data_IF_175223917773
#
_entry.id   IF_175223917773
#
_cell.length_a   1.000
_cell.length_b   1.000
_cell.length_c   1.000
_cell.angle_alpha   90.00
_cell.angle_beta   90.00
_cell.angle_gamma   90.00
#
_symmetry.space_group_name_H-M   'P 1'
#
loop_
_entity.id
_entity.type
_entity.pdbx_description
1 polymer ?
#
# COMPACT_ATOMS: atom_id res chain seq x y z
N UNK A 1 16.73 17.18 -1.84
CA UNK A 1 17.16 16.39 -1.22
C UNK A 1 16.25 15.02 -1.65
N UNK A 2 16.69 14.27 -2.43
CA UNK A 2 15.21 13.06 -2.66
C UNK A 2 15.95 12.22 -1.51
N UNK A 3 15.17 11.49 -0.53
CA UNK A 3 15.70 10.37 0.19
C UNK A 3 15.12 9.27 -0.43
N UNK A 4 15.86 8.12 -0.97
CA UNK A 4 15.29 6.76 -1.34
C UNK A 4 15.14 6.17 -0.03
N UNK A 5 13.68 5.55 0.12
CA UNK A 5 13.46 4.71 1.53
C UNK A 5 14.41 3.11 0.49
N UNK A 6 15.62 2.82 1.34
CA UNK A 6 15.97 1.22 1.21
C UNK A 6 15.36 0.44 1.72
N UNK A 7 13.96 -0.34 1.30
CA UNK A 7 13.70 -1.47 1.89
C UNK A 7 14.44 -2.37 1.78
N UNK A 8 15.37 -2.21 3.43
CA UNK A 8 15.89 -3.76 3.83
C UNK A 8 14.92 -4.80 4.30
N UNK A 9 15.05 -6.32 3.42
CA UNK A 9 14.25 -7.14 4.03
C UNK A 9 14.78 -7.79 5.28
N UNK A 10 13.54 -6.85 5.95
CA UNK A 10 13.54 -7.21 7.46
C UNK A 10 13.71 -9.10 8.06
N UNK A 11 12.63 -9.54 6.86
CA UNK A 11 13.37 -11.20 6.70
C UNK A 11 14.30 -12.13 6.41
N UNK A 12 15.23 -11.21 5.73
CA UNK A 12 16.85 -11.73 5.66
C UNK A 12 17.19 -11.42 6.83
N UNK A 13 17.01 -11.20 7.95
CA UNK A 13 17.52 -11.19 9.29
C UNK A 13 17.47 -12.48 9.89
N UNK A 14 16.36 -13.54 9.60
CA UNK A 14 16.39 -14.77 10.09
C UNK A 14 17.79 -15.81 9.68
N UNK A 15 18.42 -16.33 10.77
CA UNK A 15 19.69 -16.68 10.57
C UNK A 15 19.83 -17.80 9.47
N UNK A 16 18.74 -18.84 9.23
CA UNK A 16 18.37 -19.88 8.40
C UNK A 16 18.50 -19.03 6.87
N UNK A 17 18.10 -18.10 6.88
CA UNK A 17 17.41 -16.96 5.29
C UNK A 17 19.00 -16.44 5.30
N UNK A 18 19.89 -16.53 6.01
CA UNK A 18 21.27 -16.17 5.83
C UNK A 18 22.44 -17.20 5.44
N UNK A 19 22.18 -17.99 5.64
CA UNK A 19 22.52 -19.54 5.09
C UNK A 19 22.18 -20.07 3.69
N UNK A 20 21.10 -19.60 3.30
CA UNK A 20 20.50 -19.89 2.30
C UNK A 20 21.72 -19.50 0.88
N UNK A 21 21.64 -19.88 -0.06
CA UNK A 21 22.51 -19.29 -1.33
C UNK A 21 21.94 -18.39 -2.41
N UNK A 22 22.58 -17.54 -2.38
CA UNK A 22 21.55 -16.09 -3.30
C UNK A 22 20.68 -17.01 -4.86
N UNK A 23 20.86 -17.53 -5.25
CA UNK A 23 20.08 -18.66 -6.42
C UNK A 23 18.54 -18.55 -5.67
N UNK A 24 18.49 -19.04 -4.69
CA UNK A 24 16.92 -19.35 -3.85
C UNK A 24 16.28 -18.55 -3.40
N UNK A 25 17.10 -17.25 -3.33
CA UNK A 25 16.32 -16.58 -2.52
C UNK A 25 16.25 -15.31 -3.80
N UNK A 26 16.53 -15.36 -5.14
CA UNK A 26 15.77 -15.03 -6.19
C UNK A 26 14.41 -15.48 -6.68
N UNK A 27 13.98 -16.61 -6.19
CA UNK A 27 13.12 -16.78 -6.67
C UNK A 27 11.70 -16.24 -5.41
N UNK A 28 12.36 -15.93 -4.14
CA UNK A 28 10.84 -14.73 -3.31
C UNK A 28 11.69 -13.35 -3.84
N UNK A 29 11.22 -13.05 -5.04
CA UNK A 29 10.78 -11.66 -5.53
C UNK A 29 9.50 -11.32 -4.62
N UNK A 30 9.50 -10.31 -3.66
CA UNK A 30 8.62 -9.89 -3.10
C UNK A 30 7.73 -9.35 -4.44
N UNK A 31 6.48 -10.07 -4.67
CA UNK A 31 5.43 -9.46 -5.71
C UNK A 31 5.60 -7.58 -5.43
N UNK A 32 6.58 -7.15 -6.58
CA UNK A 32 6.00 -5.85 -6.20
C UNK A 32 4.68 -5.35 -6.40
N UNK A 33 4.07 -5.18 -5.41
CA UNK A 33 2.53 -4.90 -5.80
C UNK A 33 2.69 -4.10 -6.22
N UNK A 34 2.35 -3.81 -7.80
CA UNK A 34 1.88 -3.11 -9.07
C UNK A 34 0.88 -2.43 -8.50
N UNK A 35 0.76 -1.63 -7.42
CA UNK A 35 0.05 -0.48 -7.24
C UNK A 35 -0.45 0.43 -8.40
N UNK A 36 -0.98 0.16 -9.36
CA UNK A 36 -1.70 0.85 -9.96
C UNK A 36 -1.93 2.53 -9.75
N UNK A 37 -0.92 3.24 -9.73
CA UNK A 37 -0.85 4.49 -9.51
C UNK A 37 -2.18 5.63 -9.73
N UNK A 38 -2.61 5.14 -10.92
CA UNK A 38 -3.94 5.64 -11.88
C UNK A 38 -5.14 5.00 -11.14
N UNK A 39 -5.28 3.68 -10.78
CA UNK A 39 -6.14 2.74 -10.29
C UNK A 39 -6.25 3.09 -8.94
N UNK A 40 -5.52 3.44 -8.11
CA UNK A 40 -5.58 3.86 -7.12
C UNK A 40 -6.07 5.34 -6.75
N UNK A 41 -5.94 6.01 -7.21
CA UNK A 41 -6.36 7.73 -7.17
C UNK A 41 -7.70 7.50 -7.05
N UNK A 42 -8.45 6.95 -8.47
CA UNK A 42 -9.87 6.55 -8.61
C UNK A 42 -10.59 6.52 -7.98
N UNK A 43 -10.01 5.39 -7.17
CA UNK A 43 -10.51 4.64 -6.01
C UNK A 43 -10.88 5.39 -4.58
N UNK A 44 -9.43 5.92 -4.57
CA UNK A 44 -9.40 6.88 -3.54
C UNK A 44 -10.10 8.22 -3.40
N UNK A 45 -10.30 8.60 -4.71
CA UNK A 45 -11.57 10.14 -5.11
C UNK A 45 -12.50 9.49 -5.11
N UNK A 46 -13.12 7.99 -5.62
CA UNK A 46 -14.86 7.76 -4.97
C UNK A 46 -15.06 7.58 -3.85
N UNK A 47 -14.33 6.85 -2.81
CA UNK A 47 -14.48 6.79 -1.12
C UNK A 47 -14.46 8.20 -1.05
N UNK A 48 -13.31 9.27 -0.70
CA UNK A 48 -14.04 10.67 -0.38
C UNK A 48 -15.16 11.02 -0.79
N UNK A 49 -15.74 10.92 -1.80
CA UNK A 49 -16.91 11.79 -2.20
C UNK A 49 -17.79 10.86 -1.46
N UNK A 50 -17.70 9.56 -1.45
CA UNK A 50 -19.17 8.64 -1.22
C UNK A 50 -18.88 9.13 0.63
N UNK A 51 -18.01 9.08 1.26
CA UNK A 51 -17.89 10.07 2.54
C UNK A 51 -18.51 11.10 2.88
N UNK A 52 -17.99 12.10 2.18
CA UNK A 52 -18.64 13.68 2.03
C UNK A 52 -19.93 13.45 1.48
N UNK A 53 -20.81 12.71 0.45
CA UNK A 53 -21.88 13.05 0.44
C UNK A 53 -22.59 12.16 1.76
N UNK A 54 -22.32 11.05 2.37
CA UNK A 54 -23.03 10.43 3.56
C UNK A 54 -23.20 11.42 4.63
N UNK A 55 -21.90 12.05 5.04
CA UNK A 55 -21.83 12.87 6.20
C UNK A 55 -22.70 14.52 5.78
N UNK A 56 -23.08 14.64 4.31
CA UNK A 56 -23.68 16.15 4.34
C UNK A 56 -25.26 15.61 4.33
N UNK A 57 -25.60 14.66 3.56
CA UNK A 57 -27.16 14.07 3.61
C UNK A 57 -27.32 13.52 5.18
N UNK A 58 -26.28 12.93 5.66
CA UNK A 58 -26.42 13.11 7.59
C UNK A 58 -26.70 14.69 7.99
N UNK A 59 -26.23 15.53 7.63
CA UNK A 59 -26.22 16.83 8.43
C UNK A 59 -27.53 17.55 8.25
N UNK A 60 -28.00 17.00 6.51
CA UNK A 60 -29.08 17.90 5.76
C UNK A 60 -30.47 17.27 6.82
N UNK A 61 -30.35 15.94 7.41
CA UNK A 61 -31.78 14.87 7.79
C UNK A 61 -31.83 15.63 9.06
N UNK A 62 -30.81 15.74 9.60
CA UNK A 62 -30.59 16.30 11.03
C UNK A 62 -31.17 17.75 11.40
N UNK A 63 -30.44 18.63 10.71
CA UNK A 63 -31.08 19.87 10.37
C UNK A 63 -32.63 19.86 9.79
N UNK A 64 -33.21 18.84 8.73
CA UNK A 64 -34.43 19.27 8.32
C UNK A 64 -35.51 18.99 9.11
#
# INVERSE_FOLDING_TARGET
MRRSLVLTDEKARHPFLASLPPHIRLGAEAQAIKRSRRGGLLNDLRDFVMAYCACFVAVSLYIA
#
